data_IF_202254875328
#
_entry.id   IF_202254875328
#
_cell.length_a   1.000
_cell.length_b   1.000
_cell.length_c   1.000
_cell.angle_alpha   90.00
_cell.angle_beta   90.00
_cell.angle_gamma   90.00
#
_symmetry.space_group_name_H-M   'P 1'
#
loop_
_entity.id
_entity.type
_entity.pdbx_description
1 polymer ?
#
# COMPACT_ATOMS: atom_id res chain seq x y z
N UNK A 1 28.77 -21.93 0.45
CA UNK A 1 27.84 -23.24 0.41
C UNK A 1 27.05 -23.33 1.11
N UNK A 2 25.94 -23.11 0.41
CA UNK A 2 24.56 -23.44 0.89
C UNK A 2 23.94 -25.25 0.77
N UNK A 3 24.33 -25.70 2.44
CA UNK A 3 23.99 -27.04 2.53
C UNK A 3 22.27 -26.55 2.27
N UNK A 4 21.72 -27.42 0.90
CA UNK A 4 20.17 -27.20 0.87
C UNK A 4 19.85 -28.71 2.04
N UNK A 5 19.64 -28.14 3.11
CA UNK A 5 18.70 -29.01 4.31
C UNK A 5 17.07 -29.15 4.04
N UNK A 6 16.80 -28.49 2.51
CA UNK A 6 15.03 -29.39 2.65
C UNK A 6 15.03 -30.62 2.10
N UNK A 7 14.95 -31.27 3.11
CA UNK A 7 14.04 -32.84 2.75
C UNK A 7 13.19 -33.27 3.63
N UNK A 8 12.07 -32.83 3.25
CA UNK A 8 10.99 -32.64 3.90
C UNK A 8 10.44 -34.24 4.37
N UNK A 9 10.97 -34.76 5.34
CA UNK A 9 10.87 -35.98 6.30
C UNK A 9 9.15 -36.76 5.91
N UNK A 10 8.94 -37.47 4.74
CA UNK A 10 7.46 -37.62 5.20
C UNK A 10 6.75 -38.28 6.86
N UNK A 11 7.88 -38.96 6.93
CA UNK A 11 7.53 -39.41 8.55
C UNK A 11 6.89 -38.37 9.41
N UNK A 12 7.98 -37.22 8.68
CA UNK A 12 7.23 -36.05 10.14
C UNK A 12 6.03 -35.41 10.18
N UNK A 13 5.31 -35.14 8.27
CA UNK A 13 4.61 -34.47 8.00
C UNK A 13 3.62 -35.06 7.71
N UNK A 14 3.29 -36.58 7.53
CA UNK A 14 2.04 -37.64 7.57
C UNK A 14 1.23 -37.25 9.18
N UNK A 15 1.89 -37.30 9.85
CA UNK A 15 1.12 -37.45 11.23
C UNK A 15 0.12 -36.81 11.81
N UNK A 16 0.73 -35.33 10.85
CA UNK A 16 -0.36 -34.17 11.51
C UNK A 16 -1.00 -33.98 10.80
N UNK A 17 -1.40 -34.57 9.58
CA UNK A 17 -2.44 -34.53 8.87
C UNK A 17 -3.29 -35.83 9.24
N UNK A 18 -2.95 -37.07 9.10
CA UNK A 18 -3.93 -38.74 9.12
C UNK A 18 -4.09 -39.21 10.52
N UNK A 19 -3.17 -38.53 11.08
CA UNK A 19 -3.11 -39.10 12.62
C UNK A 19 -2.24 -40.16 12.54
N UNK A 20 -2.43 -41.56 13.80
CA UNK A 20 -1.58 -42.52 13.76
C UNK A 20 -1.50 -43.01 12.58
N UNK A 21 -2.69 -43.48 11.50
CA UNK A 21 -2.67 -43.65 10.11
C UNK A 21 -1.44 -43.48 9.21
N UNK A 22 -1.89 -42.04 9.39
CA UNK A 22 -0.27 -41.43 8.43
C UNK A 22 0.74 -41.83 8.77
N UNK A 23 0.87 -41.78 10.15
CA UNK A 23 2.62 -42.17 10.34
C UNK A 23 2.88 -43.49 9.73
N UNK A 24 2.13 -44.69 10.20
CA UNK A 24 2.62 -45.95 9.35
C UNK A 24 2.59 -45.97 8.13
N UNK A 25 2.24 -45.11 7.19
CA UNK A 25 1.66 -44.48 5.65
C UNK A 25 3.40 -43.92 5.13
N UNK A 26 3.62 -43.25 5.96
CA UNK A 26 4.97 -42.36 6.37
C UNK A 26 5.88 -43.18 6.50
N UNK A 27 6.39 -44.30 7.44
CA UNK A 27 7.50 -44.96 7.23
C UNK A 27 7.28 -46.11 5.98
N UNK A 28 6.35 -46.70 5.88
CA UNK A 28 6.51 -47.25 4.99
C UNK A 28 7.16 -46.73 2.91
N UNK A 29 6.66 -45.77 3.00
CA UNK A 29 7.35 -44.80 1.77
C UNK A 29 9.16 -44.64 1.92
N UNK A 30 9.16 -44.02 3.77
CA UNK A 30 10.74 -44.06 3.62
C UNK A 30 11.35 -45.66 3.79
N UNK A 31 10.64 -46.06 4.28
CA UNK A 31 11.19 -47.52 3.86
C UNK A 31 11.88 -48.18 2.37
N UNK A 32 10.69 -47.83 1.76
CA UNK A 32 10.94 -47.99 0.09
C UNK A 32 11.71 -46.95 -0.55
N UNK A 33 12.06 -46.02 -0.05
CA UNK A 33 13.06 -44.63 -0.41
C UNK A 33 14.36 -45.04 0.06
N UNK A 34 14.25 -46.11 1.36
CA UNK A 34 15.79 -46.39 1.91
C UNK A 34 16.10 -48.03 0.95
N UNK A 35 15.28 -48.24 -0.08
CA UNK A 35 15.09 -49.71 -0.52
C UNK A 35 15.65 -49.81 -1.71
N UNK A 36 15.47 -48.02 -2.98
CA UNK A 36 16.19 -47.85 -4.09
C UNK A 36 17.30 -47.28 -3.98
N UNK A 37 17.96 -46.90 -2.89
CA UNK A 37 19.47 -46.63 -2.61
C UNK A 37 20.20 -47.97 -3.29
N UNK A 38 19.83 -48.99 -3.47
CA UNK A 38 20.27 -50.35 -3.62
C UNK A 38 20.22 -50.24 -5.34
N UNK A 39 19.30 -49.59 -5.74
CA UNK A 39 19.39 -49.65 -7.51
C UNK A 39 20.40 -48.64 -8.21
N UNK A 40 20.59 -47.51 -7.63
CA UNK A 40 21.53 -46.93 -7.87
C UNK A 40 21.10 -45.16 -7.66
N UNK A 41 22.14 -44.40 -7.88
CA UNK A 41 21.55 -42.95 -7.27
C UNK A 41 20.44 -42.67 -7.89
N UNK A 42 20.52 -42.67 -9.25
CA UNK A 42 19.42 -42.04 -10.22
C UNK A 42 18.07 -42.69 -10.17
N UNK A 43 17.80 -43.86 -10.08
CA UNK A 43 16.64 -44.24 -9.04
C UNK A 43 15.62 -43.93 -8.32
N UNK A 44 17.21 -43.64 -7.08
CA UNK A 44 16.40 -42.86 -6.11
C UNK A 44 15.82 -41.47 -5.87
N UNK A 45 16.52 -40.55 -6.71
CA UNK A 45 16.12 -39.17 -7.29
C UNK A 45 14.94 -38.92 -8.20
N UNK A 46 14.89 -39.93 -8.31
CA UNK A 46 13.24 -40.21 -9.60
C UNK A 46 11.97 -40.30 -8.26
N UNK A 47 12.71 -41.27 -7.58
CA UNK A 47 11.37 -42.20 -7.08
C UNK A 47 11.40 -40.98 -5.68
N UNK A 48 12.08 -40.25 -5.36
CA UNK A 48 11.93 -39.13 -4.11
C UNK A 48 11.32 -37.94 -4.87
N UNK A 49 11.31 -37.42 -6.02
CA UNK A 49 10.87 -36.53 -6.89
C UNK A 49 9.30 -36.55 -7.49
N UNK A 50 9.15 -38.02 -7.75
CA UNK A 50 7.95 -38.23 -8.08
C UNK A 50 7.35 -38.06 -6.58
N UNK A 51 7.83 -38.99 -5.82
CA UNK A 51 7.12 -38.67 -4.21
C UNK A 51 6.38 -37.23 -4.26
N UNK A 52 7.46 -36.71 -4.30
CA UNK A 52 7.37 -35.13 -3.88
C UNK A 52 6.58 -34.18 -4.12
N UNK A 53 6.39 -34.48 -5.74
CA UNK A 53 5.30 -33.75 -6.95
C UNK A 53 4.22 -34.53 -6.51
N UNK A 54 3.52 -35.86 -6.25
CA UNK A 54 2.42 -36.39 -5.99
C UNK A 54 1.83 -36.10 -4.77
N UNK A 55 3.02 -35.47 -3.15
CA UNK A 55 2.68 -34.90 -2.24
C UNK A 55 2.12 -33.78 -2.36
N UNK A 56 2.70 -32.72 -3.49
CA UNK A 56 2.52 -31.42 -3.53
C UNK A 56 1.44 -31.40 -4.58
N UNK A 57 1.12 -31.99 -5.60
CA UNK A 57 -0.76 -32.37 -5.97
C UNK A 57 -1.39 -32.51 -4.84
N UNK A 58 -1.57 -33.36 -4.16
CA UNK A 58 -2.17 -33.96 -2.90
C UNK A 58 -2.69 -32.90 -1.63
N UNK A 59 -1.52 -32.33 -1.68
CA UNK A 59 -1.41 -31.18 -0.76
C UNK A 59 -2.25 -29.53 -1.17
N UNK A 60 -1.78 -29.61 -2.68
CA UNK A 60 -2.75 -28.34 -3.39
C UNK A 60 -4.38 -28.75 -3.67
N UNK A 61 -4.51 -29.91 -3.88
CA UNK A 61 -6.01 -30.50 -4.03
C UNK A 61 -6.54 -30.11 -2.48
N UNK A 62 -5.99 -30.51 -2.16
CA UNK A 62 -6.77 -30.65 -0.69
C UNK A 62 -6.91 -29.54 0.51
N UNK A 63 -6.08 -27.94 0.08
CA UNK A 63 -5.76 -26.84 0.74
C UNK A 63 -7.06 -26.33 0.10
N UNK A 64 -7.67 -26.18 -0.66
CA UNK A 64 -9.07 -25.42 -1.47
C UNK A 64 -10.32 -26.00 -0.72
N UNK A 65 -10.20 -26.83 -0.25
CA UNK A 65 -11.56 -27.62 0.60
C UNK A 65 -11.70 -27.87 1.98
N UNK A 66 -10.75 -27.82 2.84
CA UNK A 66 -10.49 -28.61 4.15
C UNK A 66 -11.03 -27.06 5.26
N UNK A 67 -10.03 -25.93 5.31
CA UNK A 67 -9.33 -24.98 6.07
C UNK A 67 -10.68 -23.88 6.01
N UNK A 68 -10.41 -23.45 4.57
CA UNK A 68 -11.93 -22.43 4.52
C UNK A 68 -13.21 -22.59 4.73
N UNK A 69 -13.56 -24.32 4.77
CA UNK A 69 -14.71 -24.82 5.44
C UNK A 69 -14.93 -24.89 6.83
N UNK A 70 -13.72 -24.78 7.49
CA UNK A 70 -13.72 -25.70 9.26
C UNK A 70 -14.00 -23.98 9.67
N UNK A 71 -12.90 -23.04 8.94
CA UNK A 71 -13.36 -21.81 9.52
C UNK A 71 -14.71 -21.08 8.97
N UNK A 72 -15.02 -21.45 7.76
CA UNK A 72 -16.31 -21.10 7.51
C UNK A 72 -17.75 -21.65 8.49
N UNK A 73 -17.48 -22.76 9.18
CA UNK A 73 -18.28 -23.15 10.12
C UNK A 73 -17.96 -22.40 11.93
N UNK A 74 -16.63 -22.68 11.99
CA UNK A 74 -16.33 -22.26 13.05
C UNK A 74 -16.48 -20.39 13.29
N UNK A 75 -16.58 -19.53 12.44
CA UNK A 75 -17.15 -18.12 12.76
C UNK A 75 -18.40 -17.79 11.71
N UNK A 76 -19.26 -18.80 11.40
CA UNK A 76 -20.23 -18.79 10.62
C UNK A 76 -21.09 -17.56 11.12
N UNK A 77 -21.92 -16.56 10.43
CA UNK A 77 -22.28 -15.22 10.59
C UNK A 77 -21.67 -14.29 11.16
N UNK A 78 -20.09 -14.48 10.87
CA UNK A 78 -19.04 -13.37 11.21
C UNK A 78 -18.24 -12.99 10.19
N UNK A 79 -18.91 -13.36 8.80
CA UNK A 79 -18.17 -13.25 7.54
C UNK A 79 -19.84 -13.21 6.65
N UNK A 80 -19.51 -12.08 5.88
CA UNK A 80 -20.21 -12.11 4.65
C UNK A 80 -19.61 -12.53 3.64
N UNK A 81 -19.88 -13.77 2.62
CA UNK A 81 -18.99 -13.61 1.20
C UNK A 81 -20.57 -13.53 -0.16
N UNK A 82 -19.92 -13.10 -1.22
CA UNK A 82 -20.45 -12.74 -2.27
C UNK A 82 -21.55 -13.34 -2.72
N UNK A 83 -21.64 -14.79 -2.09
CA UNK A 83 -22.69 -15.78 -2.92
C UNK A 83 -23.61 -15.37 -1.85
N UNK A 84 -23.73 -14.43 -0.62
CA UNK A 84 -24.84 -14.35 0.60
C UNK A 84 -25.67 -13.10 0.00
N UNK A 85 -24.91 -12.60 -1.11
CA UNK A 85 -25.62 -11.01 -1.85
C UNK A 85 -26.37 -11.38 -3.59
N UNK A 86 -27.72 -10.96 -3.41
CA UNK A 86 -28.01 -10.64 -4.91
C UNK A 86 -27.21 -9.83 -5.65
N UNK A 87 -27.15 -9.60 -7.13
CA UNK A 87 -26.32 -8.43 -7.66
C UNK A 87 -26.47 -7.54 -7.62
N UNK A 88 -27.50 -6.91 -7.02
CA UNK A 88 -27.62 -5.34 -6.68
C UNK A 88 -27.62 -5.46 -5.16
N UNK A 89 -27.16 -6.03 -4.24
CA UNK A 89 -27.16 -5.92 -2.55
C UNK A 89 -25.14 -6.05 -2.61
N UNK A 90 -24.64 -6.94 -3.47
CA UNK A 90 -23.25 -7.22 -4.00
C UNK A 90 -22.85 -5.61 -4.60
N UNK A 91 -23.31 -5.12 -5.42
CA UNK A 91 -23.05 -3.86 -5.87
C UNK A 91 -23.14 -2.60 -4.52
N UNK A 92 -24.32 -2.91 -3.83
CA UNK A 92 -24.65 -1.70 -2.35
C UNK A 92 -23.36 -1.82 -1.60
N UNK A 93 -23.25 -3.11 -1.17
CA UNK A 93 -21.85 -3.37 -0.55
C UNK A 93 -20.44 -2.89 -0.78
N UNK A 94 -20.25 -3.60 -1.67
CA UNK A 94 -18.94 -3.19 -2.66
C UNK A 94 -18.83 -0.90 -2.67
N UNK A 95 -19.85 -0.46 -2.77
CA UNK A 95 -19.82 0.84 -2.93
C UNK A 95 -19.60 1.31 -1.49
N UNK A 96 -20.43 0.22 -0.22
CA UNK A 96 -20.02 1.10 0.89
C UNK A 96 -18.67 1.03 1.45
N UNK A 97 -18.28 -0.24 1.06
CA UNK A 97 -16.87 -0.32 1.49
C UNK A 97 -15.69 0.32 0.97
N UNK A 98 -16.01 0.65 -0.85
CA UNK A 98 -15.34 1.90 -0.94
C UNK A 98 -15.00 3.06 -0.92
N UNK A 99 -16.36 3.23 0.17
CA UNK A 99 -16.34 4.84 0.51
C UNK A 99 -15.99 4.73 1.91
N UNK A 100 -15.88 3.71 2.67
CA UNK A 100 -15.27 3.48 3.89
C UNK A 100 -13.86 3.51 4.03
N UNK A 101 -13.22 2.26 3.32
CA UNK A 101 -12.02 2.46 2.46
C UNK A 101 -11.60 4.35 2.55
N UNK A 102 -12.00 5.12 1.83
CA UNK A 102 -11.86 5.88 0.71
C UNK A 102 -11.39 6.87 2.04
N UNK A 103 -12.31 6.94 2.79
CA UNK A 103 -12.32 7.64 4.71
C UNK A 103 -11.66 7.50 5.54
N UNK A 104 -10.98 6.03 5.70
CA UNK A 104 -10.27 5.67 6.12
C UNK A 104 -8.54 6.11 6.35
N UNK A 105 -8.80 5.64 4.90
CA UNK A 105 -7.34 5.72 3.86
C UNK A 105 -7.18 7.42 3.96
N UNK A 106 -7.59 8.29 4.32
CA UNK A 106 -7.50 9.55 3.77
C UNK A 106 -6.46 10.55 4.89
N UNK A 107 -5.73 11.31 3.47
CA UNK A 107 -4.60 12.24 4.48
C UNK A 107 -4.67 13.09 5.55
N UNK A 108 -6.25 13.49 5.16
CA UNK A 108 -6.55 13.99 6.28
C UNK A 108 -7.23 13.80 7.62
N UNK A 109 -7.25 12.08 7.29
CA UNK A 109 -7.65 11.80 8.50
C UNK A 109 -6.44 11.11 9.49
N UNK A 110 -5.30 10.87 8.71
CA UNK A 110 -3.83 10.52 9.34
C UNK A 110 -3.45 12.01 9.53
N UNK A 111 -3.55 13.13 9.34
CA UNK A 111 -3.23 14.46 9.70
C UNK A 111 -4.15 14.86 10.89
N UNK A 112 -5.03 14.04 11.74
CA UNK A 112 -5.42 14.32 12.77
C UNK A 112 -6.80 15.58 12.55
N UNK A 113 -6.91 15.56 11.64
CA UNK A 113 -8.01 16.67 10.82
C UNK A 113 -9.29 16.39 10.76
N UNK A 114 -9.74 14.86 10.98
CA UNK A 114 -10.79 14.13 11.13
C UNK A 114 -10.78 13.81 12.60
N UNK A 115 -11.98 13.36 13.38
CA UNK A 115 -12.27 12.35 14.37
C UNK A 115 -12.55 11.35 14.10
N UNK A 116 -10.78 10.83 13.91
CA UNK A 116 -10.21 8.89 13.40
C UNK A 116 -10.78 8.13 14.41
N UNK A 117 -11.01 8.64 15.81
CA UNK A 117 -11.43 7.76 17.27
C UNK A 117 -12.90 7.15 16.41
N UNK A 118 -13.80 7.87 16.38
CA UNK A 118 -15.41 8.09 16.25
C UNK A 118 -15.29 7.17 14.80
N UNK A 119 -14.58 7.81 13.51
CA UNK A 119 -14.77 7.33 12.39
C UNK A 119 -14.28 5.58 12.30
N UNK A 120 -13.23 5.41 13.43
CA UNK A 120 -12.81 3.92 13.35
C UNK A 120 -13.72 3.50 14.09
N UNK A 121 -14.96 3.44 14.74
CA UNK A 121 -15.76 2.77 15.38
C UNK A 121 -16.96 2.53 14.55
N UNK A 122 -17.07 4.00 13.77
CA UNK A 122 -18.77 4.35 13.50
C UNK A 122 -18.42 3.56 11.94
N UNK A 123 -17.42 3.52 11.10
CA UNK A 123 -17.53 3.32 10.32
C UNK A 123 -17.37 1.74 9.54
N UNK A 124 -16.58 1.11 10.41
CA UNK A 124 -16.90 -0.35 10.33
C UNK A 124 -18.15 -1.22 10.95
N UNK A 125 -18.75 -0.66 11.99
CA UNK A 125 -20.11 -0.99 11.86
C UNK A 125 -21.44 -0.78 11.20
N UNK A 126 -21.17 0.86 10.33
CA UNK A 126 -22.03 0.56 9.68
C UNK A 126 -21.92 0.35 8.29
N UNK A 127 -20.45 -0.08 7.70
CA UNK A 127 -20.30 -1.51 6.73
C UNK A 127 -20.70 -2.36 6.78
N UNK A 128 -20.68 -3.01 8.32
CA UNK A 128 -21.31 -4.24 8.58
C UNK A 128 -22.87 -4.26 8.56
N UNK A 129 -23.51 -3.28 9.36
CA UNK A 129 -25.02 -3.38 9.58
C UNK A 129 -25.34 -3.26 7.90
N UNK A 130 -24.93 -2.66 6.63
CA UNK A 130 -25.00 -2.38 5.91
C UNK A 130 -24.84 -3.62 4.77
N UNK A 131 -24.00 -4.56 5.17
CA UNK A 131 -23.34 -5.91 4.29
C UNK A 131 -24.64 -6.80 5.30
N UNK A 132 -25.06 -6.84 6.45
CA UNK A 132 -26.01 -7.63 7.12
C UNK A 132 -27.57 -7.56 6.68
N UNK A 133 -27.63 -6.25 6.56
CA UNK A 133 -29.39 -5.93 5.95
C UNK A 133 -29.24 -6.23 4.25
N UNK A 134 -28.29 -6.08 3.89
CA UNK A 134 -28.31 -6.54 2.35
C UNK A 134 -28.23 -7.66 1.89
N UNK A 135 -27.54 -8.86 2.55
CA UNK A 135 -27.46 -10.32 3.11
C UNK A 135 -29.23 -10.99 3.18
N UNK A 136 -29.62 -10.17 4.35
CA UNK A 136 -31.05 -9.93 4.98
C UNK A 136 -31.99 -10.00 3.93
N UNK A 137 -32.11 -8.97 2.88
CA UNK A 137 -32.71 -8.85 1.77
C UNK A 137 -32.66 -9.61 0.76
N UNK A 138 -31.59 -10.30 0.51
CA UNK A 138 -31.58 -10.77 -0.63
C UNK A 138 -31.76 -12.64 -0.26
N UNK A 139 -31.93 -12.94 1.02
CA UNK A 139 -32.59 -14.26 1.22
C UNK A 139 -33.72 -13.77 0.91
N UNK A 140 -34.55 -13.14 2.44
CA UNK A 140 -36.05 -12.62 1.99
C UNK A 140 -36.85 -12.58 0.58
N UNK A 141 -35.90 -11.86 0.04
CA UNK A 141 -36.06 -11.79 -2.12
C UNK A 141 -36.08 -13.60 -2.64
N UNK A 142 -34.71 -13.99 -2.11
CA UNK A 142 -34.63 -15.76 -2.84
C UNK A 142 -36.16 -16.39 -2.48
N UNK A 143 -36.40 -16.67 -0.84
CA UNK A 143 -37.81 -16.92 -0.37
C UNK A 143 -38.86 -16.38 -0.83
N UNK A 144 -39.08 -15.22 -1.24
CA UNK A 144 -40.42 -14.67 -1.94
C UNK A 144 -40.47 -15.20 -3.39
N UNK A 145 -39.47 -15.68 -4.17
CA UNK A 145 -39.14 -15.91 -5.31
C UNK A 145 -39.82 -17.36 -5.10
N UNK A 146 -39.06 -18.15 -4.43
CA UNK A 146 -39.17 -19.75 -4.17
C UNK A 146 -40.73 -20.15 -3.83
N UNK A 147 -41.07 -18.96 -3.12
CA UNK A 147 -42.72 -19.44 -2.52
C UNK A 147 -43.97 -19.35 -4.16
N UNK A 148 -43.20 -18.89 -5.30
CA UNK A 148 -43.78 -18.78 -6.38
C UNK A 148 -45.19 -17.51 -6.30
N UNK A 149 -45.20 -17.37 -7.43
CA UNK A 149 -46.85 -16.64 -7.74
C UNK A 149 -47.31 -17.42 -8.83
N UNK A 150 -48.01 -18.29 -8.52
CA UNK A 150 -48.59 -19.31 -9.59
C UNK A 150 -50.25 -18.74 -9.88
N UNK A 151 -50.81 -18.59 -8.82
CA UNK A 151 -52.26 -17.69 -8.76
C UNK A 151 -51.79 -15.91 -8.65
N UNK A 152 -53.29 -15.61 -9.44
CA UNK A 152 -53.19 -14.23 -9.11
C UNK A 152 -53.30 -13.59 -7.65
N UNK A 153 -53.94 -14.27 -6.94
CA UNK A 153 -54.37 -14.24 -5.39
C UNK A 153 -53.69 -14.22 -4.69
N UNK A 154 -52.17 -15.56 -4.97
CA UNK A 154 -51.15 -15.26 -4.21
C UNK A 154 -50.09 -14.27 -4.84
N UNK A 155 -49.84 -13.62 -5.70
CA UNK A 155 -49.40 -12.35 -6.22
C UNK A 155 -49.83 -11.09 -5.12
N UNK A 156 -51.67 -11.30 -5.18
CA UNK A 156 -51.77 -9.90 -4.26
C UNK A 156 -51.64 -10.11 -2.80
N UNK A 157 -51.15 -11.33 -2.26
CA UNK A 157 -50.75 -10.92 -1.13
C UNK A 157 -49.35 -11.15 -0.95
N UNK A 158 -48.31 -11.94 -2.20
CA UNK A 158 -47.02 -11.25 -1.35
C UNK A 158 -47.06 -9.75 -1.87
N UNK A 159 -47.45 -9.02 -2.64
CA UNK A 159 -47.00 -7.87 -2.89
C UNK A 159 -46.96 -6.92 -1.68
N UNK A 160 -47.61 -6.93 -0.51
CA UNK A 160 -47.13 -6.06 0.16
C UNK A 160 -45.67 -6.45 0.94
N UNK A 161 -45.06 -7.41 0.85
CA UNK A 161 -43.96 -8.27 1.46
C UNK A 161 -42.77 -7.76 0.02
N UNK A 162 -43.19 -7.72 -0.99
CA UNK A 162 -42.35 -7.07 -2.18
C UNK A 162 -42.05 -5.22 -2.28
N UNK A 163 -43.25 -4.77 -1.65
CA UNK A 163 -43.04 -3.58 -1.09
C UNK A 163 -42.46 -3.09 -0.05
N UNK A 164 -42.12 -3.96 1.22
CA UNK A 164 -41.38 -4.12 1.97
C UNK A 164 -40.32 -4.18 2.13
N UNK A 165 -39.96 -5.04 1.48
CA UNK A 165 -38.27 -5.23 0.61
C UNK A 165 -37.97 -3.92 0.00
N UNK A 166 -38.48 -3.25 -0.71
CA UNK A 166 -38.26 -2.32 -1.76
C UNK A 166 -38.31 -0.97 -0.91
N UNK A 167 -39.03 -0.86 0.33
CA UNK A 167 -38.38 0.43 1.01
C UNK A 167 -37.13 -0.10 2.06
N UNK A 168 -37.04 -1.20 1.94
CA UNK A 168 -36.13 -0.95 2.62
C UNK A 168 -34.85 -0.93 1.69
N UNK A 169 -35.01 -1.13 0.55
CA UNK A 169 -33.44 -1.30 -0.30
C UNK A 169 -33.09 0.52 -0.60
N UNK A 170 -34.81 0.65 -0.81
CA UNK A 170 -34.52 2.29 -1.16
C UNK A 170 -33.82 3.22 0.72
N UNK A 171 -33.87 2.62 1.65
CA UNK A 171 -33.40 2.84 2.93
C UNK A 171 -31.57 2.79 2.67
N UNK A 172 -31.34 1.79 2.39
CA UNK A 172 -29.78 0.81 2.47
C UNK A 172 -28.96 2.20 0.96
N UNK A 173 -30.19 2.13 0.25
CA UNK A 173 -28.99 2.81 -0.51
C UNK A 173 -28.76 4.74 -0.20
N UNK A 174 -29.85 5.28 0.37
CA UNK A 174 -29.48 6.22 0.89
C UNK A 174 -28.69 5.98 1.79
N UNK A 175 -28.42 5.35 2.69
CA UNK A 175 -27.16 5.42 3.61
C UNK A 175 -25.77 5.29 2.79
N UNK A 176 -25.71 4.31 2.17
CA UNK A 176 -24.79 4.52 1.20
C UNK A 176 -24.06 5.58 0.24
N UNK A 177 -25.15 6.34 -0.28
CA UNK A 177 -25.10 7.54 -1.27
C UNK A 177 -24.74 8.59 0.18
N UNK A 178 -25.21 8.66 1.46
CA UNK A 178 -24.20 9.04 2.61
C UNK A 178 -23.15 9.06 3.15
N UNK A 179 -22.24 7.63 3.02
CA UNK A 179 -21.31 7.14 2.80
C UNK A 179 -20.80 7.74 1.94
N UNK A 180 -21.07 7.81 0.46
CA UNK A 180 -20.15 8.56 -0.77
C UNK A 180 -19.99 9.52 -0.58
N UNK A 181 -20.83 10.49 -0.38
CA UNK A 181 -21.05 11.98 -0.38
C UNK A 181 -20.07 12.09 1.27
N UNK A 182 -20.03 11.68 2.40
CA UNK A 182 -18.54 11.58 3.20
C UNK A 182 -17.25 11.39 2.23
N UNK A 183 -16.94 10.30 1.67
CA UNK A 183 -15.82 10.17 1.14
C UNK A 183 -15.67 11.28 -0.19
N UNK A 184 -16.50 11.38 -0.62
CA UNK A 184 -16.67 12.80 -1.69
C UNK A 184 -16.03 14.02 -0.90
N UNK A 185 -16.57 14.45 0.15
CA UNK A 185 -16.15 16.00 1.12
C UNK A 185 -14.36 15.58 1.63
N UNK A 186 -14.24 14.08 1.90
CA UNK A 186 -12.71 13.11 2.29
C UNK A 186 -11.81 14.08 1.15
N UNK A 187 -12.49 13.26 0.32
CA UNK A 187 -11.28 13.98 -0.91
C UNK A 187 -11.27 15.23 -1.35
N UNK A 188 -11.99 16.20 -1.30
CA UNK A 188 -11.87 17.43 -1.60
C UNK A 188 -11.34 18.07 -0.52
N UNK A 189 -10.96 17.58 1.07
CA UNK A 189 -10.75 18.04 2.02
C UNK A 189 -8.80 17.39 1.74
N UNK A 190 -8.61 16.40 1.58
CA UNK A 190 -7.03 16.13 0.69
C UNK A 190 -6.72 16.67 -0.04
N UNK A 191 -7.41 17.07 -0.94
CA UNK A 191 -7.16 17.90 -1.94
C UNK A 191 -6.46 18.98 -1.41
N UNK A 192 -7.63 19.59 -0.93
CA UNK A 192 -7.24 21.01 -0.29
C UNK A 192 -6.11 20.98 1.19
N UNK A 193 -5.65 20.04 1.35
CA UNK A 193 -4.70 19.58 3.05
C UNK A 193 -3.71 19.78 1.74
N UNK A 194 -3.14 19.07 0.60
CA UNK A 194 -1.83 19.07 -0.18
C UNK A 194 -1.85 20.38 -0.89
N UNK A 195 -2.71 20.91 -0.83
CA UNK A 195 -2.51 22.79 -1.32
C UNK A 195 -1.97 23.23 -0.43
N UNK A 196 -2.59 23.04 0.74
CA UNK A 196 -2.29 24.08 1.96
C UNK A 196 -0.62 23.76 2.41
N UNK A 197 -0.09 22.26 2.32
CA UNK A 197 0.85 21.69 2.62
C UNK A 197 2.27 22.35 1.83
N UNK A 198 1.74 22.83 0.37
CA UNK A 198 2.61 22.90 -0.85
C UNK A 198 2.89 24.81 -0.69
N UNK A 199 2.28 25.44 -0.07
CA UNK A 199 1.93 26.56 0.32
C UNK A 199 2.51 26.51 1.11
N UNK A 200 2.90 25.88 2.56
CA UNK A 200 4.15 26.04 3.62
C UNK A 200 5.01 25.58 3.00
N UNK A 201 4.99 25.47 2.12
CA UNK A 201 6.64 24.80 1.73
C UNK A 201 7.07 25.98 1.16
N UNK A 202 6.61 26.61 0.18
CA UNK A 202 6.73 27.93 -0.69
C UNK A 202 7.13 28.58 0.18
N UNK A 203 6.27 29.19 1.44
CA UNK A 203 6.48 29.87 2.42
C UNK A 203 7.95 30.01 3.04
N UNK A 204 8.30 28.55 3.49
CA UNK A 204 9.81 28.36 4.12
C UNK A 204 10.96 28.56 2.85
N UNK A 205 10.84 28.37 1.59
CA UNK A 205 11.63 28.63 0.89
C UNK A 205 11.60 29.80 0.76
N UNK A 206 10.24 30.88 0.43
CA UNK A 206 10.82 32.46 0.30
C UNK A 206 11.19 33.31 1.64
N UNK A 207 11.40 32.68 2.61
CA UNK A 207 12.26 33.01 4.30
C UNK A 207 13.64 32.50 3.87
N UNK A 208 13.76 31.49 3.21
CA UNK A 208 15.38 31.20 2.94
C UNK A 208 15.82 32.06 1.98
N UNK A 209 15.24 32.02 0.66
CA UNK A 209 15.25 33.10 0.13
C UNK A 209 15.91 34.81 0.40
N UNK A 210 14.62 35.39 1.09
CA UNK A 210 14.86 36.42 1.86
C UNK A 210 16.31 36.67 2.51
N UNK A 211 16.21 35.78 3.50
CA UNK A 211 17.92 35.64 3.85
C UNK A 211 19.34 35.72 3.38
N UNK A 212 19.07 34.91 2.26
CA UNK A 212 19.80 34.77 0.76
C UNK A 212 20.01 35.89 0.46
N UNK A 213 19.22 36.65 0.54
CA UNK A 213 19.01 38.37 -0.49
C UNK A 213 19.64 39.14 0.44
N UNK A 214 18.99 38.87 1.66
CA UNK A 214 19.85 39.99 2.91
C UNK A 214 21.61 39.68 2.60
N UNK A 215 21.87 38.93 2.54
CA UNK A 215 23.42 38.21 2.95
C UNK A 215 23.81 38.87 1.51
N UNK A 216 23.08 38.43 0.20
CA UNK A 216 23.94 39.26 -0.60
C UNK A 216 24.01 40.73 -0.91
N UNK A 217 23.02 41.65 -0.28
CA UNK A 217 23.74 42.65 -0.31
C UNK A 217 24.20 43.79 0.51
N UNK A 218 24.74 42.29 1.45
CA UNK A 218 25.50 42.76 2.64
C UNK A 218 26.88 42.20 1.75
N UNK A 219 27.22 41.37 1.05
CA UNK A 219 28.08 40.88 0.02
C UNK A 219 28.79 42.55 -1.00
N UNK A 220 27.23 43.07 -1.54
CA UNK A 220 27.41 43.87 -2.48
C UNK A 220 28.44 44.77 -1.78
N UNK A 221 27.83 45.11 -0.43
CA UNK A 221 28.68 46.13 0.97
C UNK A 221 29.93 45.90 1.15
N UNK A 222 30.64 44.87 0.95
CA UNK A 222 31.92 44.42 1.43
C UNK A 222 32.61 44.35 0.21
N UNK A 223 31.95 43.93 -1.02
CA UNK A 223 32.49 44.18 -2.30
C UNK A 223 32.98 45.86 -2.17
N UNK A 224 32.20 46.64 -1.93
CA UNK A 224 32.60 48.72 -2.30
C UNK A 224 33.46 48.79 -1.09
N UNK A 225 33.49 48.12 -0.18
CA UNK A 225 34.34 48.12 0.93
C UNK A 225 35.98 47.82 0.46
N UNK A 226 36.04 46.58 -0.39
CA UNK A 226 37.57 46.33 -1.00
C UNK A 226 38.09 46.78 -1.77
N UNK A 227 36.87 47.39 -2.52
CA UNK A 227 37.43 48.06 -3.84
C UNK A 227 37.82 49.52 -3.04
N UNK A 228 37.38 50.10 -2.11
CA UNK A 228 37.88 50.98 -1.47
C UNK A 228 39.27 50.72 -0.52
N UNK A 229 39.59 50.15 -0.06
CA UNK A 229 40.92 49.30 0.21
C UNK A 229 41.79 49.37 -0.12
N UNK A 230 41.07 48.62 -1.47
CA UNK A 230 42.26 48.70 -2.65
C UNK A 230 42.62 49.55 -3.41
N UNK A 231 41.82 50.63 -4.00
CA UNK A 231 42.22 52.03 -3.91
C UNK A 231 42.95 53.21 -3.13
N UNK A 232 43.19 52.78 -1.90
CA UNK A 232 43.78 53.77 -0.52
C UNK A 232 45.09 52.83 -0.86
N UNK A 233 45.25 51.57 -1.57
CA UNK A 233 46.81 51.16 -0.98
C UNK A 233 47.57 51.68 -2.41
N UNK A 234 48.78 52.05 -1.91
CA UNK A 234 49.59 53.00 -3.10
C UNK A 234 50.26 51.71 -4.12
N UNK A 235 49.70 50.54 -3.97
CA UNK A 235 50.28 49.58 -4.90
C UNK A 235 50.00 50.39 -6.25
N UNK A 236 49.14 50.79 -6.72
CA UNK A 236 49.51 51.36 -8.18
C UNK A 236 50.17 52.10 -8.37
N UNK A 237 50.95 52.91 -7.07
CA UNK A 237 52.48 53.86 -7.57
C UNK A 237 53.61 53.32 -7.30
N UNK A 238 53.44 52.13 -5.87
CA UNK A 238 54.40 51.13 -6.35
C UNK A 238 54.96 50.29 -7.48
N UNK A 239 53.74 49.33 -7.92
CA UNK A 239 54.19 48.88 -9.38
C UNK A 239 54.60 49.89 -10.35
N UNK A 240 54.04 51.27 -10.82
CA UNK A 240 55.10 52.16 -11.36
C UNK A 240 56.47 52.54 -10.63
N UNK A 241 56.53 52.52 -9.64
CA UNK A 241 57.95 53.00 -9.18
C UNK A 241 58.84 51.70 -9.54
N UNK A 242 58.44 50.40 -9.63
CA UNK A 242 59.15 49.38 -9.69
C UNK A 242 59.17 48.92 -10.96
N UNK A 243 58.46 49.06 -11.92
CA UNK A 243 58.72 49.74 -13.37
C UNK A 243 59.52 50.27 -13.96
N UNK A 244 59.24 51.93 -13.43
CA UNK A 244 60.74 52.51 -13.61
C UNK A 244 61.92 52.05 -13.28
N UNK A 245 61.92 51.61 -12.04
CA UNK A 245 63.59 50.97 -11.99
C UNK A 245 64.07 50.03 -12.55
N UNK A 246 62.67 48.67 -13.13
CA UNK A 246 63.26 48.27 -13.68
C UNK A 246 63.74 48.50 -15.47
N UNK A 247 63.09 49.68 -15.68
CA UNK A 247 63.51 50.46 -16.93
C UNK A 247 64.83 51.00 -16.89
N UNK A 248 65.43 51.79 -15.87
CA UNK A 248 66.35 52.87 -15.70
C UNK A 248 67.17 51.36 -15.32
N UNK A 249 67.55 49.93 -14.50
CA UNK A 249 68.82 48.97 -14.70
C UNK A 249 68.61 48.68 -16.30
N UNK A 250 67.69 48.21 -17.11
CA UNK A 250 67.96 47.94 -18.23
C UNK A 250 68.70 49.00 -19.68
N UNK A 251 68.42 50.83 -18.98
CA UNK A 251 68.89 51.43 -19.90
C UNK A 251 70.81 51.11 -19.26
N UNK A 252 70.39 51.30 -17.60
CA UNK A 252 72.03 51.15 -17.70
C UNK A 252 72.75 49.56 -18.01
N UNK A 253 71.82 48.53 -17.95
CA UNK A 253 72.61 47.25 -18.42
C UNK A 253 72.74 47.17 -20.42
N UNK A 254 72.12 48.06 -20.91
CA UNK A 254 72.15 48.08 -22.25
C UNK A 254 73.00 49.55 -22.44
N UNK A 255 74.03 50.72 -21.64
CA UNK A 255 75.14 50.94 -21.73
C UNK A 255 76.04 50.92 -21.49
N UNK A 256 76.46 50.10 -20.27
CA UNK A 256 77.40 48.86 -20.04
C UNK A 256 78.04 47.41 -21.23
N UNK A 257 77.22 47.61 -22.28
CA UNK A 257 77.97 46.53 -23.57
C UNK A 257 77.67 47.34 -24.63
N UNK A 258 78.43 48.63 -24.49
CA UNK A 258 79.08 48.96 -25.38
C UNK A 258 80.30 49.47 -25.17
N UNK A 259 81.01 48.57 -25.16
CA UNK A 259 82.87 48.87 -25.16
C UNK A 259 83.23 49.00 -27.18
N UNK A 260 84.03 50.22 -27.11
CA UNK A 260 84.45 50.52 -28.23
C UNK A 260 84.86 49.54 -29.76
#
# INVERSE_FOLDING_TARGET
>A
MAGVTCGLIPAVALPFVYGWAGGALGAVLQAGLVASLFHGFGTFLLVVTVLQALLAVILFVQHEEGLPRRLAYEWHGRYYVAKDFDARALECVQRAQAAVVTIMDSEVGEAGLLDGIANAVALPRQEWEIARLCAELTHVRRRLREVGSDSRRMREMLEPEWRAAQTSDVGLRRRVVALERYAERTRAADTAYREWQAFEEIQEIRTDLRELLARTVQDDLAVAEIDELSSRTPLAELRRRVADARKAGLTLAMDEKEPV
#
